data_IF_938712340029
#
_entry.id   IF_938712340029
#
_cell.length_a   1.000
_cell.length_b   1.000
_cell.length_c   1.000
_cell.angle_alpha   90.00
_cell.angle_beta   90.00
_cell.angle_gamma   90.00
#
_symmetry.space_group_name_H-M   'P 1'
#
loop_
_entity.id
_entity.type
_entity.pdbx_description
1 polymer ?
#
# COMPACT_ATOMS: atom_id res chain seq x y z
N UNK A 1 -1.20 6.46 -2.68
CA UNK A 1 0.12 6.13 -1.88
C UNK A 1 0.00 4.59 -2.27
N UNK A 2 1.11 4.20 -3.04
CA UNK A 2 1.26 2.54 -3.52
C UNK A 2 1.71 2.01 -2.50
N UNK A 3 2.78 2.08 -1.81
CA UNK A 3 3.72 0.61 -1.23
C UNK A 3 3.65 1.01 -0.06
N UNK A 4 3.58 1.85 0.80
CA UNK A 4 3.88 2.00 2.00
C UNK A 4 2.82 1.55 3.08
N UNK A 5 1.67 0.87 2.50
CA UNK A 5 0.40 0.80 3.46
C UNK A 5 0.47 -1.15 3.44
N UNK A 6 0.65 -2.22 2.58
CA UNK A 6 1.16 -3.34 2.76
C UNK A 6 2.39 -3.41 3.47
N UNK A 7 3.71 -2.51 3.14
CA UNK A 7 4.49 -2.26 4.64
C UNK A 7 4.07 -2.06 5.51
N UNK A 8 3.34 -1.00 5.77
CA UNK A 8 3.08 -0.53 7.16
C UNK A 8 2.35 -1.96 7.72
N UNK A 9 1.08 -2.65 7.56
CA UNK A 9 0.28 -3.73 7.29
C UNK A 9 0.90 -4.55 7.78
N UNK A 10 2.27 -5.12 7.05
CA UNK A 10 3.15 -5.91 7.73
C UNK A 10 3.78 -6.16 8.75
N UNK A 11 4.93 -4.68 8.67
CA UNK A 11 5.38 -4.46 10.07
C UNK A 11 4.31 -3.82 11.32
N UNK A 12 3.12 -3.73 11.12
CA UNK A 12 2.55 -3.73 12.32
C UNK A 12 1.94 -4.90 13.25
N UNK A 13 1.54 -6.00 11.89
CA UNK A 13 1.25 -6.94 12.30
C UNK A 13 1.98 -8.18 12.67
N UNK A 14 3.39 -7.90 12.27
CA UNK A 14 4.25 -8.80 12.37
C UNK A 14 4.73 -8.22 13.85
N UNK A 15 4.91 -6.76 14.02
CA UNK A 15 4.98 -6.22 15.86
C UNK A 15 4.33 -7.03 16.62
N UNK A 16 3.01 -7.08 16.49
CA UNK A 16 1.74 -7.46 17.39
C UNK A 16 1.95 -8.87 17.99
N UNK A 17 2.37 -9.75 16.45
CA UNK A 17 2.42 -11.33 16.02
C UNK A 17 3.87 -11.26 17.45
N UNK A 18 4.50 -10.57 17.85
CA UNK A 18 6.04 -10.59 18.58
C UNK A 18 5.45 -10.10 20.22
N UNK A 19 4.52 -9.36 20.30
CA UNK A 19 4.44 -8.84 21.62
C UNK A 19 3.32 -10.21 22.10
N UNK A 20 2.52 -10.54 21.53
CA UNK A 20 1.62 -11.86 21.65
C UNK A 20 2.23 -13.17 21.94
N UNK A 21 3.53 -12.98 21.95
CA UNK A 21 5.01 -14.03 21.91
C UNK A 21 4.47 -15.23 21.28
N UNK A 22 4.13 -14.89 20.05
CA UNK A 22 4.33 -15.71 18.28
C UNK A 22 6.32 -15.98 18.53
N UNK A 23 6.48 -17.06 17.74
CA UNK A 23 7.58 -17.00 17.21
C UNK A 23 8.31 -15.88 15.98
N UNK A 24 9.35 -15.76 15.94
CA UNK A 24 9.87 -14.73 14.32
C UNK A 24 9.05 -15.07 13.69
N UNK A 25 9.39 -16.55 13.23
CA UNK A 25 9.11 -17.19 11.47
C UNK A 25 7.49 -16.71 11.79
N UNK A 26 6.73 -16.83 12.31
CA UNK A 26 5.22 -17.21 12.72
C UNK A 26 4.93 -15.49 12.34
N UNK A 27 5.62 -14.26 13.21
CA UNK A 27 5.36 -12.89 12.77
C UNK A 27 5.57 -12.59 11.96
N UNK A 28 6.76 -13.18 11.30
CA UNK A 28 7.26 -12.38 9.69
C UNK A 28 5.80 -12.84 8.51
N UNK A 29 5.70 -14.51 9.05
CA UNK A 29 4.43 -15.23 8.03
C UNK A 29 3.21 -14.33 8.02
N UNK A 30 2.84 -14.00 9.32
CA UNK A 30 1.28 -12.96 9.55
C UNK A 30 1.40 -11.59 9.11
N UNK A 31 2.97 -11.19 9.53
CA UNK A 31 3.09 -9.61 8.52
C UNK A 31 3.16 -10.09 7.33
N UNK A 32 3.24 -10.72 6.75
CA UNK A 32 3.32 -10.85 4.63
C UNK A 32 1.94 -11.11 4.49
N UNK A 33 1.32 -12.19 5.26
CA UNK A 33 -0.29 -12.46 4.86
C UNK A 33 -0.81 -10.82 5.02
N UNK A 34 -1.08 -10.18 5.94
CA UNK A 34 -1.57 -9.11 6.41
C UNK A 34 -0.80 -7.80 5.09
N UNK A 35 0.53 -7.84 4.93
CA UNK A 35 0.94 -6.82 3.91
C UNK A 35 0.24 -7.01 2.25
N UNK A 36 -0.10 -8.61 2.19
CA UNK A 36 -0.58 -8.97 0.90
C UNK A 36 -1.97 -8.59 0.47
N UNK A 37 -2.80 -8.69 1.86
CA UNK A 37 -4.27 -8.37 2.07
C UNK A 37 -4.23 -6.63 1.99
N UNK A 38 -3.46 -6.14 2.22
CA UNK A 38 -3.13 -4.42 2.42
C UNK A 38 -3.32 -4.23 0.79
N UNK A 39 -2.32 -5.35 0.06
CA UNK A 39 -2.37 -4.89 -1.40
C UNK A 39 -3.70 -5.04 -2.25
N UNK A 40 -4.49 -5.58 -1.59
CA UNK A 40 -5.32 -6.36 -2.44
C UNK A 40 -6.74 -5.39 -3.10
N UNK A 41 -7.01 -4.10 -2.25
CA UNK A 41 -7.48 -3.42 -2.61
C UNK A 41 -7.04 -2.64 -4.20
N UNK A 42 -5.74 -2.70 -4.22
CA UNK A 42 -4.89 -1.84 -5.34
C UNK A 42 -5.07 -2.19 -6.79
N UNK A 43 -5.55 -3.68 -6.61
CA UNK A 43 -6.02 -4.61 -7.66
C UNK A 43 -7.03 -3.80 -8.67
N UNK A 44 -7.83 -2.72 -8.27
CA UNK A 44 -8.76 -2.09 -8.68
C UNK A 44 -8.04 -1.33 -10.14
N UNK A 45 -7.13 -1.03 -10.34
CA UNK A 45 -6.42 -0.60 -11.30
C UNK A 45 -6.58 -1.67 -12.47
N UNK A 46 -7.24 -2.84 -12.29
CA UNK A 46 -8.03 -3.65 -13.63
C UNK A 46 -8.91 -2.69 -14.16
N UNK A 47 -9.75 -2.36 -13.43
CA UNK A 47 -11.23 -1.55 -14.44
C UNK A 47 -10.70 -1.03 -15.49
N UNK A 48 -9.20 -0.88 -15.92
CA UNK A 48 -9.16 -0.13 -16.75
C UNK A 48 -9.12 -0.80 -17.91
N UNK A 49 -8.72 -2.74 -17.81
CA UNK A 49 -8.65 -3.50 -19.01
C UNK A 49 -10.34 -4.00 -19.12
N UNK A 50 -11.03 -3.84 -18.02
CA UNK A 50 -12.43 -4.80 -18.04
C UNK A 50 -13.30 -3.64 -18.20
N UNK A 51 -13.24 -2.26 -18.16
CA UNK A 51 -13.97 -1.08 -18.49
C UNK A 51 -14.09 -1.22 -20.30
N UNK A 52 -12.65 -1.84 -20.99
CA UNK A 52 -12.44 -1.69 -22.45
C UNK A 52 -13.61 -3.00 -22.62
N UNK A 53 -12.89 -3.83 -22.18
CA UNK A 53 -13.74 -5.09 -22.49
C UNK A 53 -14.99 -5.19 -22.47
N UNK A 54 -15.94 -4.47 -21.68
CA UNK A 54 -17.29 -3.93 -20.86
C UNK A 54 -17.70 -2.70 -22.44
N UNK A 55 -16.94 -2.46 -23.34
CA UNK A 55 -17.12 -1.17 -24.15
C UNK A 55 -18.00 -0.17 -23.17
N UNK A 56 -17.64 0.11 -21.73
CA UNK A 56 -17.87 1.25 -21.03
C UNK A 56 -17.17 2.69 -21.27
N UNK A 57 -15.98 2.16 -21.44
CA UNK A 57 -15.14 3.36 -22.32
C UNK A 57 -14.28 3.04 -24.03
N UNK A 58 -14.65 4.21 -24.57
CA UNK A 58 -14.33 4.09 -25.83
C UNK A 58 -12.49 3.96 -26.00
N UNK A 59 -11.97 4.95 -25.15
CA UNK A 59 -10.52 4.83 -25.36
C UNK A 59 -9.82 4.99 -24.11
N UNK A 60 -8.55 4.88 -24.04
CA UNK A 60 -8.23 5.02 -22.63
C UNK A 60 -6.99 6.26 -22.41
N UNK A 61 -7.63 7.20 -22.63
CA UNK A 61 -6.75 9.04 -22.77
C UNK A 61 -6.31 8.85 -21.12
N UNK A 62 -5.12 9.56 -20.79
CA UNK A 62 -4.92 9.91 -19.73
C UNK A 62 -6.07 10.53 -18.37
N UNK A 63 -6.91 11.31 -19.41
CA UNK A 63 -7.79 11.90 -18.49
C UNK A 63 -9.07 10.86 -17.76
N UNK A 64 -9.22 9.85 -18.90
CA UNK A 64 -10.39 9.17 -18.47
C UNK A 64 -10.25 8.48 -17.88
N UNK A 65 -8.77 7.61 -17.99
CA UNK A 65 -8.20 6.74 -17.34
C UNK A 65 -7.92 7.23 -15.56
N UNK A 66 -7.57 8.13 -15.34
CA UNK A 66 -7.12 9.20 -13.85
C UNK A 66 -8.62 9.63 -13.68
N UNK A 67 -9.32 10.14 -14.69
CA UNK A 67 -10.82 10.43 -14.01
C UNK A 67 -11.48 8.89 -13.17
N UNK A 68 -11.74 7.99 -14.08
CA UNK A 68 -12.60 6.65 -13.60
C UNK A 68 -11.41 5.69 -12.59
N UNK A 69 -10.41 6.17 -12.61
CA UNK A 69 -9.53 5.55 -11.78
C UNK A 69 -10.36 6.59 -10.31
N UNK A 70 -10.25 7.58 -10.42
CA UNK A 70 -10.19 8.38 -8.68
C UNK A 70 -12.02 7.74 -8.51
N UNK A 71 -12.57 7.21 -9.11
CA UNK A 71 -13.59 6.80 -8.89
C UNK A 71 -14.13 5.64 -8.53
N UNK A 72 -13.42 4.64 -9.24
CA UNK A 72 -13.63 3.22 -9.24
C UNK A 72 -12.66 2.87 -7.76
N UNK A 73 -11.70 3.69 -7.83
CA UNK A 73 -9.78 3.21 -6.84
C UNK A 73 -10.67 3.86 -5.24
N UNK A 74 -11.64 4.24 -4.91
CA UNK A 74 -11.74 4.45 -3.80
C UNK A 74 -12.97 4.17 -3.50
N UNK A 75 -14.10 3.44 -4.36
CA UNK A 75 -15.11 3.07 -4.10
C UNK A 75 -15.24 1.55 -3.27
N UNK A 76 -16.05 0.72 -3.61
CA UNK A 76 -15.89 -0.83 -3.22
C UNK A 76 -14.56 -1.14 -2.45
N UNK A 77 -13.39 -1.21 -2.83
CA UNK A 77 -12.41 -1.64 -2.51
C UNK A 77 -11.59 -0.95 -1.58
N UNK A 78 -12.16 0.05 -1.25
CA UNK A 78 -11.43 0.71 -0.34
C UNK A 78 -12.42 0.47 1.00
N UNK A 79 -13.72 -0.12 1.10
CA UNK A 79 -14.45 0.59 1.89
C UNK A 79 -14.15 -1.16 3.01
N UNK A 80 -14.98 -0.27 4.44
CA UNK A 80 -14.13 -1.28 5.79
C UNK A 80 -15.36 -2.23 5.90
N UNK A 81 -16.27 -2.48 5.32
CA UNK A 81 -17.41 -2.62 5.81
C UNK A 81 -16.85 -3.97 4.39
N UNK A 82 -16.80 -3.74 3.02
CA UNK A 82 -16.68 -4.63 2.04
C UNK A 82 -14.79 -5.38 2.03
N UNK A 83 -13.64 -5.15 3.10
CA UNK A 83 -12.97 -5.43 3.53
C UNK A 83 -12.95 -6.73 4.42
N UNK A 84 -14.20 -6.18 5.52
CA UNK A 84 -14.62 -6.81 6.79
C UNK A 84 -15.28 -8.67 6.29
N UNK A 85 -15.51 -8.26 5.52
CA UNK A 85 -16.79 -8.89 4.76
C UNK A 85 -15.65 -10.18 3.80
N UNK A 86 -14.93 -9.26 3.09
CA UNK A 86 -14.05 -10.06 2.47
C UNK A 86 -12.70 -11.34 3.39
N UNK A 87 -12.34 -10.84 4.40
CA UNK A 87 -11.71 -11.33 5.97
C UNK A 87 -12.24 -12.37 6.27
N UNK A 88 -13.55 -12.24 6.72
CA UNK A 88 -14.37 -13.52 6.82
C UNK A 88 -14.95 -14.12 6.48
N UNK A 89 -15.12 -13.89 5.09
CA UNK A 89 -15.61 -15.01 3.90
C UNK A 89 -14.36 -15.85 3.72
N UNK A 90 -12.90 -15.23 3.59
CA UNK A 90 -11.75 -16.01 3.20
C UNK A 90 -11.51 -17.04 4.70
N UNK A 91 -11.46 -16.63 5.80
CA UNK A 91 -11.21 -16.61 7.03
C UNK A 91 -12.18 -18.40 7.06
N UNK A 92 -13.34 -18.14 6.21
CA UNK A 92 -14.65 -19.06 6.93
C UNK A 92 -14.16 -20.02 5.34
N UNK A 93 -13.79 -19.63 4.17
CA UNK A 93 -13.32 -20.61 3.50
C UNK A 93 -12.29 -21.82 3.99
N UNK A 94 -11.40 -21.47 4.97
CA UNK A 94 -10.22 -22.31 5.32
C UNK A 94 -10.61 -22.88 6.39
N UNK A 95 -12.17 -22.88 6.72
CA UNK A 95 -12.58 -23.82 7.89
C UNK A 95 -13.20 -24.91 6.99
N UNK A 96 -12.01 -26.17 8.03
CA UNK A 96 -13.44 -27.83 6.62
C UNK A 96 -14.62 -28.05 7.19
N UNK A 97 -15.73 -27.10 7.18
CA UNK A 97 -17.08 -27.28 7.43
C UNK A 97 -17.97 -26.99 6.53
N UNK A 98 -19.18 -28.06 6.22
CA UNK A 98 -19.83 -26.96 5.02
C UNK A 98 -20.61 -25.93 5.36
N UNK A 99 -21.48 -25.25 6.73
CA UNK A 99 -21.09 -24.20 7.23
C UNK A 99 -20.31 -23.25 6.41
N UNK A 100 -19.22 -23.26 7.08
CA UNK A 100 -18.12 -22.37 6.69
C UNK A 100 -18.51 -21.71 5.32
N UNK A 101 -18.14 -23.19 4.57
CA UNK A 101 -17.88 -22.67 2.66
C UNK A 101 -19.38 -22.25 2.37
N UNK A 102 -20.48 -22.17 3.13
CA UNK A 102 -21.69 -21.64 2.39
C UNK A 102 -21.34 -20.05 2.77
N UNK A 103 -21.14 -19.86 4.23
CA UNK A 103 -20.81 -18.38 4.58
C UNK A 103 -20.00 -17.80 3.78
N UNK A 104 -18.63 -18.50 3.16
CA UNK A 104 -17.37 -18.25 2.66
C UNK A 104 -18.66 -17.87 0.59
N UNK A 105 -18.75 -18.28 0.38
CA UNK A 105 -19.33 -18.28 -0.68
C UNK A 105 -20.59 -17.44 -0.75
N UNK A 106 -20.88 -17.30 0.02
CA UNK A 106 -22.29 -16.07 0.61
C UNK A 106 -21.83 -14.24 0.97
N UNK A 107 -20.74 -14.89 1.12
CA UNK A 107 -19.81 -13.63 1.50
C UNK A 107 -19.16 -13.02 -0.07
N UNK A 108 -18.78 -13.81 -0.82
CA UNK A 108 -17.63 -13.34 -1.98
C UNK A 108 -19.26 -12.91 -2.89
N UNK A 109 -20.30 -14.04 -3.26
CA UNK A 109 -21.01 -13.26 -4.23
C UNK A 109 -21.77 -12.01 -3.64
N UNK A 110 -22.03 -12.19 -2.20
CA UNK A 110 -22.35 -10.72 -1.68
C UNK A 110 -22.01 -9.10 -1.88
N UNK A 111 -20.23 -9.61 -2.03
CA UNK A 111 -19.52 -8.32 -2.17
C UNK A 111 -20.20 -8.23 -4.07
N UNK A 112 -19.81 -9.00 -4.79
CA UNK A 112 -19.47 -9.10 -6.59
C UNK A 112 -21.25 -8.71 -6.71
N UNK A 113 -21.98 -8.96 -5.70
CA UNK A 113 -23.58 -8.71 -6.33
C UNK A 113 -23.52 -6.96 -5.71
N UNK A 114 -23.42 -6.74 -4.85
CA UNK A 114 -23.55 -5.17 -4.25
C UNK A 114 -23.10 -4.35 -5.03
N UNK A 115 -21.93 -4.46 -5.72
CA UNK A 115 -21.01 -4.00 -7.00
C UNK A 115 -21.66 -3.81 -8.09
N UNK A 116 -22.23 -4.67 -8.41
CA UNK A 116 -22.79 -5.09 -9.70
C UNK A 116 -24.36 -4.09 -9.45
N UNK A 117 -25.05 -4.34 -8.28
CA UNK A 117 -26.29 -3.53 -7.96
C UNK A 117 -26.19 -1.94 -7.88
N UNK A 118 -24.83 -1.60 -7.23
CA UNK A 118 -24.97 0.10 -6.57
C UNK A 118 -24.09 0.39 -8.31
N UNK A 119 -22.83 -0.32 -8.61
CA UNK A 119 -22.14 0.78 -9.49
C UNK A 119 -21.84 0.09 -10.91
N UNK A 120 -22.90 -0.99 -11.23
CA UNK A 120 -23.32 -1.95 -12.37
C UNK A 120 -21.98 -2.92 -12.77
N UNK A 121 -21.65 -3.11 -13.88
CA UNK A 121 -21.10 -4.42 -14.41
C UNK A 121 -19.06 -4.51 -14.75
N UNK A 122 -18.66 -3.23 -14.56
CA UNK A 122 -17.51 -2.81 -14.68
C UNK A 122 -17.11 -2.54 -13.36
N UNK A 123 -17.79 -2.52 -11.83
CA UNK A 123 -17.12 -2.54 -10.54
C UNK A 123 -17.46 -3.86 -10.27
N UNK A 124 -18.98 -4.85 -10.56
CA UNK A 124 -18.62 -5.99 -10.55
C UNK A 124 -17.24 -6.75 -10.97
N UNK A 125 -17.18 -6.79 -12.03
CA UNK A 125 -15.58 -7.31 -12.27
C UNK A 125 -14.43 -6.97 -11.55
N UNK A 126 -14.02 -5.80 -11.26
CA UNK A 126 -13.40 -5.37 -10.15
C UNK A 126 -12.99 -6.27 -9.27
N UNK A 127 -14.13 -6.03 -8.81
CA UNK A 127 -14.97 -6.77 -7.48
C UNK A 127 -14.50 -8.73 -7.67
N UNK A 128 -14.71 -8.72 -8.60
CA UNK A 128 -14.37 -10.48 -9.00
C UNK A 128 -12.84 -10.73 -8.61
N UNK A 129 -12.06 -9.70 -9.18
CA UNK A 129 -10.30 -9.86 -9.13
C UNK A 129 -9.98 -9.94 -7.71
N UNK A 130 -10.53 -8.79 -7.41
CA UNK A 130 -10.61 -8.44 -5.65
C UNK A 130 -10.94 -9.71 -4.58
N UNK A 131 -11.98 -10.31 -4.88
CA UNK A 131 -12.13 -11.27 -4.23
C UNK A 131 -11.51 -12.98 -4.77
N UNK A 132 -10.90 -12.99 -6.05
CA UNK A 132 -10.14 -13.60 -6.20
C UNK A 132 -8.48 -13.96 -5.97
N UNK A 133 -7.78 -12.38 -5.75
CA UNK A 133 -6.88 -12.28 -4.76
C UNK A 133 -6.71 -12.12 -3.52
N UNK A 134 -8.15 -11.97 -2.50
CA UNK A 134 -8.38 -12.36 -1.75
C UNK A 134 -8.63 -13.69 -1.33
N UNK A 135 -9.01 -14.63 -2.29
CA UNK A 135 -9.24 -16.07 -1.53
C UNK A 135 -7.66 -16.66 -2.34
N UNK A 136 -6.95 -16.29 -3.06
CA UNK A 136 -5.75 -16.82 -3.42
C UNK A 136 -4.22 -16.45 -2.67
N UNK A 137 -4.82 -15.22 -1.64
CA UNK A 137 -3.55 -15.35 -0.39
C UNK A 137 -4.09 -16.25 0.65
N UNK A 138 -5.47 -16.09 0.58
CA UNK A 138 -6.16 -17.04 1.89
C UNK A 138 -5.58 -18.50 1.62
N UNK A 139 -5.73 -19.00 0.42
CA UNK A 139 -5.24 -20.34 0.29
C UNK A 139 -3.85 -20.55 0.16
N UNK A 140 -2.88 -19.92 -0.28
CA UNK A 140 -1.71 -19.43 0.11
C UNK A 140 -1.03 -19.58 0.93
N UNK A 141 -1.79 -18.87 1.99
CA UNK A 141 -1.15 -18.63 3.31
C UNK A 141 -1.75 -20.28 3.97
N UNK A 142 -3.20 -20.51 4.12
CA UNK A 142 -3.41 -22.42 4.47
C UNK A 142 -2.32 -23.25 3.83
N UNK A 143 -1.71 -23.49 2.74
CA UNK A 143 -1.02 -24.31 2.32
C UNK A 143 0.26 -24.18 2.88
N UNK A 144 0.94 -22.50 3.31
CA UNK A 144 1.87 -22.41 3.85
C UNK A 144 1.51 -22.26 5.43
N UNK A 145 0.79 -23.55 5.89
CA UNK A 145 -0.42 -23.92 7.33
C UNK A 145 -0.18 -22.20 8.49
N UNK A 146 -0.55 -21.23 7.74
CA UNK A 146 -1.07 -20.28 8.68
C UNK A 146 -2.52 -21.03 9.24
N UNK A 147 -2.72 -20.36 10.83
CA UNK A 147 -3.93 -20.41 11.40
C UNK A 147 -4.78 -19.86 11.32
N UNK A 148 -6.15 -20.54 11.02
CA UNK A 148 -7.45 -19.67 10.61
C UNK A 148 -7.54 -18.66 11.26
N UNK A 149 -7.66 -18.35 12.63
CA UNK A 149 -7.54 -16.98 13.21
C UNK A 149 -6.53 -16.12 13.02
N UNK A 150 -5.18 -16.58 12.77
CA UNK A 150 -4.23 -15.67 12.31
C UNK A 150 -4.45 -15.12 10.76
N UNK A 151 -4.89 -15.76 9.98
CA UNK A 151 -5.35 -15.45 8.23
C UNK A 151 -6.60 -14.37 8.62
N UNK A 152 -7.79 -14.32 9.91
CA UNK A 152 -8.56 -13.65 9.59
C UNK A 152 -8.28 -12.08 10.29
N UNK A 153 -7.20 -12.32 11.49
CA UNK A 153 -6.65 -10.84 12.16
C UNK A 153 -6.12 -10.11 11.19
N UNK A 154 -5.08 -11.24 10.88
CA UNK A 154 -3.95 -10.63 9.43
C UNK A 154 -5.02 -9.69 8.50
N UNK A 155 -5.64 -10.96 7.41
CA UNK A 155 -6.71 -10.18 6.44
C UNK A 155 -7.08 -8.77 6.42
N UNK A 156 -8.07 -9.00 8.14
CA UNK A 156 -8.59 -7.77 8.63
C UNK A 156 -7.67 -6.33 8.77
N UNK A 157 -7.10 -6.78 9.60
CA UNK A 157 -6.11 -5.61 9.91
C UNK A 157 -5.33 -5.21 8.28
N UNK A 158 -4.56 -5.93 7.45
CA UNK A 158 -4.48 -5.52 6.06
C UNK A 158 -5.58 -4.77 5.21
N UNK A 159 -6.93 -5.37 5.47
CA UNK A 159 -7.85 -4.27 4.43
C UNK A 159 -8.42 -3.32 5.18
N UNK A 160 -8.62 -3.60 5.95
CA UNK A 160 -8.95 -2.02 7.02
C UNK A 160 -7.93 -1.12 7.02
N UNK A 161 -6.78 -1.01 7.24
CA UNK A 161 -5.80 0.06 7.34
C UNK A 161 -5.33 0.59 6.18
N UNK A 162 -5.57 -0.23 5.06
CA UNK A 162 -5.34 0.77 3.65
C UNK A 162 -6.01 1.53 2.97
N UNK A 163 -7.50 1.82 3.48
CA UNK A 163 -7.88 3.31 3.04
C UNK A 163 -7.56 4.40 3.70
N UNK A 164 -6.93 4.21 4.73
CA UNK A 164 -6.27 5.47 5.57
C UNK A 164 -4.94 5.72 5.33
N UNK A 165 -4.41 5.43 4.29
CA UNK A 165 -3.20 5.82 4.17
C UNK A 165 -3.00 6.46 3.11
N UNK A 166 -4.59 6.33 2.53
CA UNK A 166 -4.27 7.06 1.60
C UNK A 166 -5.04 8.60 1.18
N UNK A 167 -5.90 8.74 2.92
CA UNK A 167 -5.84 10.26 3.33
C UNK A 167 -4.99 11.00 3.32
N UNK A 168 -3.82 10.98 2.87
CA UNK A 168 -2.42 11.83 3.11
C UNK A 168 -2.68 12.37 2.06
N UNK A 169 -2.95 11.76 0.65
CA UNK A 169 -2.41 11.89 -0.70
C UNK A 169 -3.63 11.89 -1.74
N UNK A 170 -4.59 10.77 -1.19
CA UNK A 170 -5.84 11.11 -1.81
C UNK A 170 -6.86 11.91 -0.98
N UNK A 171 -8.17 11.45 -1.67
CA UNK A 171 -9.23 12.28 -1.06
C UNK A 171 -9.55 10.89 -0.54
N UNK A 172 -10.78 11.27 0.39
CA UNK A 172 -11.16 9.90 1.56
C UNK A 172 -11.85 8.78 0.47
N UNK A 173 -11.64 7.78 0.98
CA UNK A 173 -12.67 6.66 0.42
C UNK A 173 -13.71 6.60 0.70
N UNK A 174 -14.58 5.92 0.14
CA UNK A 174 -16.06 5.54 0.54
C UNK A 174 -15.84 4.78 1.41
N UNK A 175 -15.24 4.99 3.12
CA UNK A 175 -15.53 3.89 3.88
C UNK A 175 -16.55 3.20 4.83
N UNK A 176 -17.88 3.38 4.47
CA UNK A 176 -18.84 2.38 4.71
C UNK A 176 -19.69 2.35 3.43
N UNK A 177 -19.06 2.32 2.33
CA UNK A 177 -19.79 1.74 0.87
C UNK A 177 -20.28 -0.07 1.25
N UNK A 178 -21.45 0.17 0.82
CA UNK A 178 -22.39 0.71 0.11
C UNK A 178 -23.02 1.81 0.55
N UNK A 179 -23.24 1.84 1.85
CA UNK A 179 -24.16 2.75 2.56
C UNK A 179 -23.58 4.15 2.34
N UNK A 180 -24.89 5.33 2.16
CA UNK A 180 -24.35 6.48 1.80
C UNK A 180 -23.84 7.29 3.05
N UNK A 181 -23.24 7.14 3.93
CA UNK A 181 -22.77 7.68 4.96
C UNK A 181 -21.20 8.15 4.91
N UNK A 182 -20.82 9.63 4.71
CA UNK A 182 -19.45 9.99 4.97
C UNK A 182 -18.86 10.24 6.60
N UNK A 183 -18.27 9.46 6.67
CA UNK A 183 -17.63 9.71 7.52
C UNK A 183 -15.94 10.54 7.51
N UNK A 184 -15.39 10.73 6.19
CA UNK A 184 -14.41 12.08 5.97
C UNK A 184 -14.49 12.56 4.59
N UNK A 185 -15.01 14.23 4.47
CA UNK A 185 -15.32 14.83 3.66
C UNK A 185 -14.34 15.57 2.93
N UNK A 186 -12.76 15.45 3.57
CA UNK A 186 -11.33 15.80 2.94
C UNK A 186 -10.56 15.30 3.09
N UNK A 187 -9.47 15.38 3.03
CA UNK A 187 -8.02 14.36 3.33
C UNK A 187 -7.60 15.23 4.48
N UNK A 188 -6.38 14.28 5.06
CA UNK A 188 -6.27 14.80 6.19
C UNK A 188 -4.73 15.96 5.78
N UNK A 189 -5.01 17.18 5.90
CA UNK A 189 -3.86 17.56 6.17
C UNK A 189 -3.02 18.15 7.20
N UNK A 190 -1.57 17.80 6.34
CA UNK A 190 -0.54 17.66 7.72
C UNK A 190 0.01 19.64 7.57
N UNK A 191 0.07 19.92 7.00
CA UNK A 191 0.31 21.37 6.80
C UNK A 191 -0.26 22.24 5.87
N UNK A 192 -0.65 23.40 5.87
CA UNK A 192 -1.59 24.34 4.96
C UNK A 192 -1.13 24.51 3.82
N UNK A 193 0.20 25.12 3.71
CA UNK A 193 1.12 25.03 2.65
C UNK A 193 1.32 23.64 1.74
N UNK A 194 0.95 23.66 0.39
CA UNK A 194 0.87 22.43 -0.55
C UNK A 194 2.00 21.86 -0.41
N UNK A 195 3.29 22.50 -0.63
CA UNK A 195 4.64 21.65 -0.87
C UNK A 195 4.96 20.69 0.61
N UNK A 196 4.79 22.02 2.05
CA UNK A 196 5.27 21.17 3.05
C UNK A 196 3.93 19.92 3.32
N UNK A 197 2.81 19.76 2.89
CA UNK A 197 2.13 19.08 3.20
C UNK A 197 2.38 17.97 2.44
N UNK A 198 2.85 17.61 0.87
CA UNK A 198 3.42 16.88 0.16
C UNK A 198 4.31 15.93 0.81
N UNK A 199 5.46 17.12 1.06
CA UNK A 199 6.32 16.62 1.61
C UNK A 199 6.34 15.48 3.14
N UNK A 200 5.45 15.94 3.87
CA UNK A 200 5.12 15.47 5.14
C UNK A 200 4.17 14.53 4.87
N UNK A 201 3.28 13.93 3.62
CA UNK A 201 3.20 12.81 3.21
C UNK A 201 3.85 12.06 3.17
N UNK A 202 4.74 12.01 1.82
CA UNK A 202 5.66 11.55 1.30
C UNK A 202 6.89 11.15 2.67
N UNK A 203 7.34 11.78 3.36
CA UNK A 203 7.69 11.55 4.66
C UNK A 203 7.29 10.07 5.19
N UNK A 204 5.62 10.20 5.77
CA UNK A 204 5.16 9.60 5.84
C UNK A 204 5.04 7.92 5.23
N UNK A 205 4.95 8.19 4.31
CA UNK A 205 5.13 6.76 3.61
C UNK A 205 6.79 6.55 3.71
N UNK A 206 7.67 7.27 3.83
CA UNK A 206 9.17 6.78 3.76
C UNK A 206 9.33 6.02 5.25
N UNK A 207 8.57 6.37 6.65
CA UNK A 207 8.47 5.93 7.40
C UNK A 207 7.83 4.49 7.54
N UNK A 208 6.58 4.63 6.99
CA UNK A 208 6.05 3.14 6.95
C UNK A 208 6.98 2.16 6.32
N UNK A 209 7.90 2.66 5.42
CA UNK A 209 8.86 1.37 4.53
C UNK A 209 9.67 1.45 5.65
N UNK A 210 10.17 2.48 6.27
CA UNK A 210 11.39 2.46 7.50
C UNK A 210 10.97 1.24 8.31
N UNK A 211 9.50 1.54 8.93
CA UNK A 211 9.02 0.47 10.12
C UNK A 211 9.22 -0.82 9.55
N UNK A 212 8.94 -1.13 8.37
CA UNK A 212 8.81 -2.54 7.54
C UNK A 212 9.99 -2.98 7.84
N UNK A 213 10.98 -2.34 7.73
CA UNK A 213 12.41 -2.46 7.36
C UNK A 213 13.08 -2.96 8.76
N UNK A 214 12.55 -2.22 9.62
CA UNK A 214 13.17 -2.30 10.76
C UNK A 214 12.76 -3.42 12.04
N UNK A 215 11.18 -3.69 11.50
CA UNK A 215 10.55 -5.15 11.81
C UNK A 215 11.03 -6.11 11.65
N UNK A 216 11.44 -6.59 10.16
CA UNK A 216 11.89 -7.10 9.70
C UNK A 216 13.51 -7.86 10.03
N UNK A 217 14.27 -6.99 9.69
CA UNK A 217 15.52 -6.74 10.20
C UNK A 217 15.95 -7.49 11.70
N UNK A 218 15.06 -6.72 12.69
CA UNK A 218 14.68 -7.15 14.02
C UNK A 218 14.31 -8.35 14.17
N UNK A 219 13.58 -9.06 13.63
CA UNK A 219 12.55 -10.12 13.02
C UNK A 219 14.27 -11.13 12.87
N UNK A 220 14.57 -11.35 11.93
CA UNK A 220 15.98 -11.82 11.52
C UNK A 220 17.03 -11.91 12.19
N UNK A 221 17.36 -10.76 13.36
CA UNK A 221 18.18 -10.45 13.55
C UNK A 221 19.86 -9.96 13.18
N UNK A 222 19.32 -9.12 11.81
CA UNK A 222 20.31 -8.48 10.89
C UNK A 222 20.44 -7.04 11.42
N UNK A 223 21.63 -6.47 11.87
CA UNK A 223 21.85 -5.08 12.49
C UNK A 223 21.71 -4.23 11.27
N UNK A 224 20.37 -3.44 11.28
CA UNK A 224 19.90 -2.27 10.28
C UNK A 224 21.25 -1.32 9.61
N UNK A 225 22.26 -1.09 10.89
CA UNK A 225 23.35 -0.50 10.78
C UNK A 225 24.27 -1.02 9.46
N UNK A 226 24.57 -2.13 9.27
CA UNK A 226 25.29 -3.45 8.83
C UNK A 226 24.74 -3.29 6.83
N UNK A 227 23.34 -2.70 6.85
CA UNK A 227 22.80 -2.71 5.39
C UNK A 227 22.88 -0.91 5.19
N UNK A 228 23.32 0.05 6.06
CA UNK A 228 23.72 1.71 5.82
C UNK A 228 24.98 1.78 5.15
N UNK A 229 24.84 1.61 3.92
CA UNK A 229 26.07 2.56 2.84
C UNK A 229 26.02 3.80 3.39
N UNK A 230 27.65 4.91 3.91
CA UNK A 230 27.95 5.96 3.79
C UNK A 230 27.39 7.04 2.66
N UNK A 231 27.29 6.35 1.27
CA UNK A 231 26.79 6.89 -0.30
C UNK A 231 25.47 7.54 -0.16
N UNK A 232 24.66 6.88 1.03
CA UNK A 232 23.44 7.68 1.42
C UNK A 232 23.51 9.13 1.57
N UNK A 233 24.31 9.57 2.08
CA UNK A 233 24.41 11.41 2.38
C UNK A 233 24.64 12.10 1.11
N UNK A 234 25.10 11.13 -0.20
CA UNK A 234 24.68 11.87 -1.78
C UNK A 234 23.40 12.50 -2.03
N UNK A 235 22.45 11.63 -1.34
CA UNK A 235 20.87 11.86 -1.30
C UNK A 235 21.23 13.76 -0.77
N UNK A 236 21.38 14.15 -0.09
CA UNK A 236 21.32 15.12 0.45
C UNK A 236 21.44 16.43 -0.45
N UNK A 237 22.46 16.05 -1.68
CA UNK A 237 22.18 16.60 -2.86
C UNK A 237 20.82 17.53 -3.54
N UNK A 238 19.87 16.69 -3.37
CA UNK A 238 18.69 16.99 -4.09
C UNK A 238 18.05 18.20 -3.15
N UNK A 239 18.82 18.78 -2.04
CA UNK A 239 18.16 20.27 -1.90
C UNK A 239 18.46 21.60 -2.85
N UNK A 240 19.47 21.45 -3.72
CA UNK A 240 19.97 21.89 -5.24
C UNK A 240 18.46 22.00 -6.08
N UNK A 241 17.45 20.72 -5.68
CA UNK A 241 16.45 20.58 -6.51
C UNK A 241 15.37 21.94 -6.41
N UNK A 242 15.34 22.68 -5.17
CA UNK A 242 14.22 23.59 -4.57
C UNK A 242 14.29 24.66 -5.79
N UNK A 243 16.15 25.22 -6.46
CA UNK A 243 16.37 26.00 -7.48
C UNK A 243 15.58 25.99 -8.59
N UNK A 244 15.19 24.53 -9.12
CA UNK A 244 15.02 23.80 -10.54
C UNK A 244 13.77 23.17 -11.26
N UNK A 245 12.96 22.59 -9.83
CA UNK A 245 11.58 22.06 -9.87
C UNK A 245 10.85 22.76 -9.44
N UNK A 246 10.29 22.85 -10.38
CA UNK A 246 8.83 23.95 -9.54
C UNK A 246 7.83 23.42 -8.11
N UNK A 247 7.69 24.37 -7.33
CA UNK A 247 7.34 23.55 -5.67
C UNK A 247 6.11 22.77 -5.92
N UNK A 248 6.70 21.23 -5.67
CA UNK A 248 5.82 20.39 -5.59
C UNK A 248 4.47 20.44 -4.65
N UNK A 249 3.16 19.57 -5.71
CA UNK A 249 1.93 19.60 -4.81
C UNK A 249 1.55 18.44 -4.81
N UNK A 250 0.56 17.55 -3.88
CA UNK A 250 0.44 16.64 -4.21
C UNK A 250 -1.04 16.51 -5.86
N UNK A 251 -1.04 17.60 -7.04
CA UNK A 251 -1.43 17.58 -8.19
C UNK A 251 0.10 17.84 -8.79
N UNK A 252 1.00 17.79 -8.93
CA UNK A 252 2.16 18.19 -9.37
C UNK A 252 3.26 17.26 -8.97
N UNK A 253 3.30 16.22 -8.09
CA UNK A 253 3.95 15.42 -7.17
C UNK A 253 4.80 14.56 -8.37
N UNK A 254 4.69 14.25 -9.64
CA UNK A 254 5.38 13.30 -10.46
C UNK A 254 6.88 13.85 -10.56
N UNK A 255 7.11 15.24 -11.00
CA UNK A 255 8.19 15.62 -10.78
C UNK A 255 9.42 15.57 -10.10
N UNK A 256 8.93 15.64 -8.73
CA UNK A 256 9.82 15.50 -7.77
C UNK A 256 10.08 14.44 -7.26
N UNK A 257 8.37 13.15 -7.10
CA UNK A 257 8.88 11.57 -6.99
C UNK A 257 9.73 11.16 -7.93
N UNK A 258 9.80 11.21 -9.28
CA UNK A 258 11.29 10.56 -10.34
C UNK A 258 12.43 11.59 -10.12
N UNK A 259 12.41 12.26 -9.86
CA UNK A 259 13.75 12.97 -10.32
C UNK A 259 14.96 12.50 -8.51
N UNK A 260 14.37 12.25 -6.99
CA UNK A 260 14.32 12.07 -6.25
C UNK A 260 14.78 10.89 -6.40
N UNK A 261 14.17 9.94 -6.94
CA UNK A 261 14.15 8.37 -6.89
C UNK A 261 15.59 8.15 -7.80
N UNK A 262 15.41 8.86 -9.23
CA UNK A 262 16.69 8.75 -10.00
C UNK A 262 17.64 9.16 -9.16
N UNK A 263 18.13 10.40 -8.24
CA UNK A 263 19.16 10.57 -7.63
C UNK A 263 19.67 9.36 -6.80
N UNK A 264 18.66 9.18 -5.97
CA UNK A 264 19.01 7.59 -5.05
C UNK A 264 18.96 6.84 -5.81
N UNK A 265 18.80 6.16 -7.01
CA UNK A 265 19.39 5.25 -7.89
C UNK A 265 21.32 5.53 -8.03
N UNK A 266 21.47 6.96 -8.51
CA UNK A 266 22.92 7.20 -8.72
C UNK A 266 23.71 7.08 -7.15
N UNK A 267 23.13 7.66 -6.06
CA UNK A 267 23.68 7.77 -5.00
C UNK A 267 23.68 6.23 -4.40
N UNK A 268 22.86 5.07 -4.86
CA UNK A 268 22.88 3.48 -4.75
C UNK A 268 24.22 3.02 -5.53
N UNK A 269 24.09 3.66 -6.44
CA UNK A 269 25.63 3.46 -7.18
C UNK A 269 25.15 2.14 -8.13
N UNK A 270 25.74 1.95 -9.09
CA UNK A 270 25.70 1.03 -10.42
C UNK A 270 26.38 -0.26 -9.69
N UNK A 271 26.17 -1.39 -9.43
CA UNK A 271 26.61 -2.66 -9.15
C UNK A 271 28.21 -2.90 -9.65
N UNK A 272 28.91 -2.59 -9.66
CA UNK A 272 29.99 -3.63 -10.62
C UNK A 272 30.25 -5.44 -10.53
N UNK A 273 29.10 -5.54 -9.84
CA UNK A 273 29.27 -7.41 -10.53
C UNK A 273 27.88 -7.55 -9.83
N UNK A 274 27.68 -8.65 -9.71
CA UNK A 274 26.44 -9.57 -10.45
C UNK A 274 25.84 -9.54 -8.58
N UNK A 275 24.40 -9.48 -8.76
CA UNK A 275 23.73 -9.22 -7.53
C UNK A 275 23.80 -10.66 -6.79
N UNK A 276 24.31 -10.76 -6.01
CA UNK A 276 24.37 -11.84 -4.52
C UNK A 276 23.08 -11.36 -3.58
N UNK A 277 23.02 -12.39 -3.04
CA UNK A 277 21.01 -11.97 -2.12
C UNK A 277 21.79 -11.15 -0.79
N UNK A 278 22.86 -11.33 -1.00
CA UNK A 278 23.06 -10.19 0.51
C UNK A 278 23.27 -8.22 0.01
N UNK A 279 23.45 -8.37 -1.34
CA UNK A 279 23.94 -7.00 -1.64
C UNK A 279 22.13 -5.90 -1.79
N UNK A 280 21.49 -6.87 -2.11
CA UNK A 280 20.15 -6.81 -2.38
C UNK A 280 19.46 -6.34 -0.92
N UNK A 281 19.86 -6.41 0.28
CA UNK A 281 19.26 -5.78 1.71
C UNK A 281 20.45 -4.24 1.67
N UNK A 282 21.44 -4.31 1.46
CA UNK A 282 22.16 -3.03 1.42
C UNK A 282 22.04 -2.10 0.60
N UNK A 283 21.70 -2.56 -0.85
CA UNK A 283 21.21 -1.94 -1.74
C UNK A 283 19.49 -0.91 -1.49
N UNK A 284 18.72 -1.54 -1.32
CA UNK A 284 17.56 -1.40 -0.95
C UNK A 284 17.67 -0.02 0.56
N UNK A 285 18.14 -0.40 1.76
CA UNK A 285 18.48 0.38 3.03
C UNK A 285 18.69 1.49 2.54
N UNK A 286 19.94 1.09 1.87
CA UNK A 286 21.13 2.77 1.17
C UNK A 286 19.97 3.25 0.67
N UNK A 287 19.70 2.85 -0.40
CA UNK A 287 18.55 3.78 -1.48
C UNK A 287 17.35 4.49 -1.03
N UNK A 288 16.57 3.85 -0.34
CA UNK A 288 16.07 4.29 0.94
C UNK A 288 16.20 5.29 1.91
N UNK A 289 17.38 5.11 2.54
CA UNK A 289 18.13 6.31 3.62
C UNK A 289 18.72 7.24 2.54
N UNK A 290 19.16 7.25 1.09
CA UNK A 290 19.38 8.43 0.28
C UNK A 290 18.47 9.76 0.08
N UNK A 291 16.94 8.42 -0.19
CA UNK A 291 15.63 9.46 -0.78
C UNK A 291 15.08 9.97 0.53
N UNK A 292 15.21 9.22 1.53
CA UNK A 292 14.96 9.95 2.95
C UNK A 292 15.53 11.59 3.08
N UNK A 293 17.04 11.20 3.18
CA UNK A 293 17.64 12.24 3.07
C UNK A 293 17.80 13.40 2.12
N UNK A 294 17.53 13.31 0.84
CA UNK A 294 17.37 14.16 -0.41
C UNK A 294 15.96 14.80 0.27
N UNK A 295 15.01 14.07 0.48
CA UNK A 295 13.65 14.64 1.04
C UNK A 295 13.92 15.74 2.63
N UNK A 296 14.27 15.20 3.18
CA UNK A 296 14.54 16.09 4.78
C UNK A 296 15.42 17.29 3.83
N UNK A 297 16.49 17.47 3.21
CA UNK A 297 17.56 18.03 2.53
C UNK A 297 16.74 19.15 1.59
N UNK A 298 15.85 18.57 1.13
CA UNK A 298 14.45 19.65 0.23
C UNK A 298 13.84 20.30 1.36
N UNK A 299 13.16 19.66 1.97
CA UNK A 299 12.45 20.00 2.82
C UNK A 299 13.12 21.47 3.75
N UNK A 300 14.78 20.90 4.43
CA UNK A 300 14.95 22.51 4.57
C UNK A 300 15.20 23.41 4.00
N UNK A 301 15.64 23.18 2.64
CA UNK A 301 16.00 24.06 1.63
C UNK A 301 14.70 24.97 1.28
N UNK A 302 13.99 24.35 1.27
CA UNK A 302 12.53 25.05 1.23
C UNK A 302 11.80 25.99 1.84
N UNK A 303 11.88 25.39 3.07
CA UNK A 303 11.91 26.18 4.30
C UNK A 303 12.65 27.29 5.07
N UNK A 304 13.71 27.53 4.40
CA UNK A 304 14.51 28.59 3.99
C UNK A 304 14.99 29.60 3.23
N UNK A 305 14.19 29.30 2.05
CA UNK A 305 14.16 30.16 0.80
C UNK A 305 12.76 30.54 0.42
N UNK A 306 11.46 29.89 0.65
CA UNK A 306 10.46 30.02 0.58
C UNK A 306 9.77 30.86 2.52
#
# INVERSE_FOLDING_TARGET
>A
MFVGHGLGAFALVAFLATVMGCSRERAIRVGIIAGLFAFVPDVDIVYAPIGLLARSIQTVSPDVFWGTANTIHRGATHSLVVGAILAAAVAAWNVPARRSRIVAVGGFLSIIAIGAVVDGLVNAGVLVVYVASGLGIGEWARRNGAATRWLFGAALIGLVSHPFGDLFTGGPADFLYPFDVVLMTSRVALHPDPTAHLLAAFLLELGTIWFAIFAYTRLQQIPIRGLLRPRAVAGSGYAAAVLVIPTPTIHTAPPFVFSILALAIVGVGIPTRPFNHHRRGETLVTGLAAVTAGAIAYAAAYGTLG
#
